data_IF_963943345954
#
_entry.id   IF_963943345954
#
_cell.length_a   1.000
_cell.length_b   1.000
_cell.length_c   1.000
_cell.angle_alpha   90.00
_cell.angle_beta   90.00
_cell.angle_gamma   90.00
#
_symmetry.space_group_name_H-M   'P 1'
#
loop_
_entity.id
_entity.type
_entity.pdbx_description
1 polymer ?
#
# COMPACT_ATOMS: atom_id res chain seq x y z
N UNK A 1 -14.39 15.17 3.58
CA UNK A 1 -13.00 15.88 2.85
C UNK A 1 -13.35 15.18 1.64
N UNK A 2 -13.81 16.34 0.49
CA UNK A 2 -13.50 15.19 -0.88
C UNK A 2 -12.22 15.14 -1.06
N UNK A 3 -12.09 13.71 -1.40
CA UNK A 3 -10.85 13.78 -2.28
C UNK A 3 -10.50 14.44 -3.43
N UNK A 4 -9.38 15.43 -3.92
CA UNK A 4 -9.32 16.07 -4.68
C UNK A 4 -8.42 15.52 -5.54
N UNK A 5 -9.15 14.14 -6.47
CA UNK A 5 -8.20 14.27 -7.65
C UNK A 5 -6.88 14.93 -8.52
N UNK A 6 -6.37 14.79 -7.74
CA UNK A 6 -5.01 15.82 -8.31
C UNK A 6 -4.98 14.73 -9.89
N UNK A 7 -5.52 15.50 -10.61
CA UNK A 7 -5.00 15.46 -12.00
C UNK A 7 -4.00 15.90 -12.61
N UNK A 8 -2.99 16.15 -11.63
CA UNK A 8 -1.89 16.91 -12.47
C UNK A 8 -0.69 16.10 -12.29
N UNK A 9 -0.67 15.20 -13.43
CA UNK A 9 0.56 14.31 -14.17
C UNK A 9 1.24 15.30 -14.87
N UNK A 10 2.75 14.91 -14.58
CA UNK A 10 3.65 14.95 -15.51
C UNK A 10 3.68 14.89 -17.02
N UNK A 11 3.32 15.81 -17.74
CA UNK A 11 2.77 16.18 -19.28
C UNK A 11 4.02 15.13 -20.09
N UNK A 12 5.50 15.14 -19.47
CA UNK A 12 6.38 14.69 -20.72
C UNK A 12 6.38 13.21 -20.25
N UNK A 13 6.28 12.44 -18.85
CA UNK A 13 6.26 11.38 -18.58
C UNK A 13 5.02 10.85 -19.07
N UNK A 14 3.85 11.21 -19.07
CA UNK A 14 2.34 11.21 -19.52
C UNK A 14 2.31 10.60 -21.03
N UNK A 15 2.90 11.66 -22.09
CA UNK A 15 3.39 11.27 -22.99
C UNK A 15 4.42 10.15 -23.61
N UNK A 16 5.74 10.02 -22.72
CA UNK A 16 6.36 9.08 -22.96
C UNK A 16 5.81 7.48 -22.83
N UNK A 17 4.99 7.31 -21.31
CA UNK A 17 3.98 6.26 -21.32
C UNK A 17 3.18 5.59 -22.29
N UNK A 18 2.24 6.61 -22.53
CA UNK A 18 1.07 6.72 -23.85
C UNK A 18 1.54 6.46 -24.95
N UNK A 19 2.97 6.52 -25.33
CA UNK A 19 3.27 5.80 -26.38
C UNK A 19 4.11 4.59 -26.13
N UNK A 20 4.35 4.34 -25.07
CA UNK A 20 4.46 2.72 -24.66
C UNK A 20 3.32 2.07 -25.09
N UNK A 21 2.13 2.14 -24.59
CA UNK A 21 0.87 1.58 -24.76
C UNK A 21 0.00 1.70 -25.69
N UNK A 22 0.49 2.89 -26.53
CA UNK A 22 -0.49 2.22 -28.15
C UNK A 22 0.58 1.75 -28.72
N UNK A 23 2.07 1.04 -28.60
CA UNK A 23 2.82 0.11 -28.91
C UNK A 23 2.11 -1.30 -28.26
N UNK A 24 2.16 -1.30 -27.50
CA UNK A 24 1.01 -2.61 -26.34
C UNK A 24 0.08 -2.76 -27.13
N UNK A 25 -0.86 -2.00 -27.32
CA UNK A 25 -2.35 -2.58 -27.97
C UNK A 25 -2.10 -2.67 -29.66
N UNK A 26 -1.34 -2.19 -30.12
CA UNK A 26 -1.21 -2.50 -31.72
C UNK A 26 -0.36 -4.46 -31.20
N UNK A 27 0.97 -4.21 -30.63
CA UNK A 27 1.44 -5.73 -30.84
C UNK A 27 0.81 -6.69 -29.97
N UNK A 28 -0.26 -6.55 -29.22
CA UNK A 28 -1.41 -7.74 -28.94
C UNK A 28 -2.20 -7.94 -30.32
N UNK A 29 -2.38 -7.24 -31.52
CA UNK A 29 -3.26 -7.56 -32.09
C UNK A 29 -4.36 -6.71 -32.19
N UNK A 30 -4.41 -5.56 -31.72
CA UNK A 30 -5.87 -5.06 -31.25
C UNK A 30 -6.01 -3.42 -31.58
N UNK A 31 -6.87 -3.21 -32.82
CA UNK A 31 -7.13 -2.34 -33.32
C UNK A 31 -7.30 -0.79 -32.40
N UNK A 32 -5.76 -0.09 -32.54
CA UNK A 32 -5.53 1.33 -31.25
C UNK A 32 -6.40 2.29 -32.05
N UNK A 33 -7.64 2.11 -33.33
CA UNK A 33 -8.17 3.35 -33.70
C UNK A 33 -9.69 3.25 -33.43
N UNK A 34 -10.05 1.91 -33.30
CA UNK A 34 -11.26 1.88 -32.70
C UNK A 34 -12.10 3.21 -31.75
N UNK A 35 -13.63 3.14 -31.44
CA UNK A 35 -14.05 4.41 -30.68
C UNK A 35 -13.83 4.45 -29.23
N UNK A 36 -13.78 3.12 -28.35
CA UNK A 36 -13.75 2.62 -27.31
C UNK A 36 -11.61 2.90 -27.05
N UNK A 37 -10.68 2.49 -27.58
CA UNK A 37 -9.47 2.57 -27.08
C UNK A 37 -8.54 3.66 -27.73
N UNK A 38 -9.22 4.85 -28.27
CA UNK A 38 -8.67 6.08 -28.48
C UNK A 38 -7.74 6.86 -27.71
N UNK A 39 -8.56 7.14 -26.87
CA UNK A 39 -8.20 7.31 -25.14
C UNK A 39 -7.44 6.69 -23.92
N UNK A 40 -7.05 5.04 -24.48
CA UNK A 40 -6.62 4.27 -23.55
C UNK A 40 -5.30 4.25 -22.98
N UNK A 41 -4.20 4.20 -24.19
CA UNK A 41 -3.07 4.87 -23.91
C UNK A 41 -2.87 6.37 -23.19
N UNK A 42 -3.75 7.14 -23.05
CA UNK A 42 -3.31 8.62 -22.33
C UNK A 42 -4.19 7.76 -21.07
N UNK A 43 -5.02 7.01 -20.70
CA UNK A 43 -5.92 6.96 -19.54
C UNK A 43 -5.11 5.67 -18.54
N UNK A 44 -4.50 4.92 -19.30
CA UNK A 44 -3.46 3.81 -18.73
C UNK A 44 -2.26 4.42 -18.48
N UNK A 45 -1.75 5.88 -18.88
CA UNK A 45 -0.89 6.06 -18.66
C UNK A 45 -0.65 7.14 -17.42
N UNK A 46 -1.53 7.55 -17.52
CA UNK A 46 -2.09 8.54 -16.35
C UNK A 46 -2.39 7.36 -14.51
N UNK A 47 -3.20 6.07 -15.20
CA UNK A 47 -4.09 4.92 -14.39
C UNK A 47 -2.16 4.59 -13.05
N UNK A 48 -1.25 4.70 -14.63
CA UNK A 48 -0.17 3.98 -14.62
C UNK A 48 1.10 4.95 -13.11
N UNK A 49 1.11 6.10 -13.63
CA UNK A 49 1.38 7.54 -13.00
C UNK A 49 1.17 7.71 -11.39
N UNK A 50 -0.36 7.25 -11.07
CA UNK A 50 -1.03 7.06 -10.06
C UNK A 50 -0.51 6.10 -9.26
N UNK A 51 -0.53 5.07 -9.74
CA UNK A 51 -0.28 3.40 -9.17
C UNK A 51 1.01 3.32 -8.53
N UNK A 52 1.81 4.38 -9.22
CA UNK A 52 3.29 4.39 -8.76
C UNK A 52 3.63 5.71 -8.03
N UNK A 53 3.03 6.50 -8.12
CA UNK A 53 3.20 8.17 -7.69
C UNK A 53 4.41 8.22 -5.83
N UNK A 54 3.99 6.50 -5.40
CA UNK A 54 4.39 6.99 -4.02
C UNK A 54 6.07 6.48 -3.96
N UNK A 55 6.57 6.29 -5.26
CA UNK A 55 7.95 6.50 -5.66
C UNK A 55 8.55 8.10 -5.20
N UNK A 56 7.70 8.94 -5.07
CA UNK A 56 7.57 10.78 -5.17
C UNK A 56 7.68 10.84 -3.79
N UNK A 57 7.14 10.21 -2.96
CA UNK A 57 6.70 10.86 -1.83
C UNK A 57 7.43 10.54 -0.40
N UNK A 58 7.53 11.20 0.36
CA UNK A 58 8.18 10.68 1.97
C UNK A 58 7.32 10.07 2.89
N UNK A 59 7.51 9.19 3.20
CA UNK A 59 6.44 8.45 3.96
C UNK A 59 7.03 9.04 5.62
N UNK A 60 8.41 9.12 6.25
CA UNK A 60 8.80 10.00 6.76
C UNK A 60 8.28 11.02 7.80
N UNK A 61 8.13 12.02 6.53
CA UNK A 61 7.66 13.49 6.62
C UNK A 61 6.34 13.40 6.84
N UNK A 62 5.27 12.53 6.36
CA UNK A 62 3.94 12.54 6.90
C UNK A 62 3.83 12.22 8.10
N UNK A 63 4.88 11.25 8.66
CA UNK A 63 4.56 10.64 10.25
C UNK A 63 4.26 12.01 11.03
N UNK A 64 6.04 12.67 10.99
CA UNK A 64 6.62 13.97 11.69
C UNK A 64 6.02 14.82 11.50
N UNK A 65 5.17 15.30 10.09
CA UNK A 65 4.03 16.09 10.39
C UNK A 65 2.75 16.37 11.04
N UNK A 66 2.48 15.10 11.77
CA UNK A 66 1.60 15.08 12.65
C UNK A 66 1.85 14.36 13.56
N UNK A 67 3.15 14.07 14.58
CA UNK A 67 3.51 13.99 15.76
C UNK A 67 3.13 14.62 16.80
N UNK A 68 2.76 14.22 17.74
CA UNK A 68 2.97 15.10 18.97
C UNK A 68 2.63 14.34 20.42
N UNK A 69 3.30 14.89 21.14
CA UNK A 69 3.64 14.51 22.92
C UNK A 69 2.01 14.00 22.96
N UNK A 70 2.50 12.77 23.77
CA UNK A 70 1.26 12.11 24.74
C UNK A 70 1.60 11.29 25.62
N UNK A 71 1.10 10.99 27.18
CA UNK A 71 1.38 9.98 27.62
C UNK A 71 0.44 8.74 27.46
N UNK A 72 0.17 8.23 26.02
CA UNK A 72 -0.26 7.12 25.87
C UNK A 72 0.07 6.02 25.86
N UNK A 73 0.25 4.77 26.54
CA UNK A 73 1.05 4.01 26.68
C UNK A 73 0.71 2.65 26.44
N UNK A 74 -0.46 2.21 25.73
CA UNK A 74 -1.19 1.33 25.04
C UNK A 74 -1.07 0.76 23.85
N UNK A 75 -1.37 -0.26 23.20
CA UNK A 75 -1.80 -0.56 21.88
C UNK A 75 -2.60 0.66 21.08
N UNK A 76 -1.99 1.64 19.67
CA UNK A 76 -2.78 1.86 19.05
C UNK A 76 -3.10 1.37 17.84
N UNK A 77 -4.05 0.51 17.36
CA UNK A 77 -4.45 0.44 16.37
C UNK A 77 -4.68 0.32 15.47
N UNK A 78 -4.75 0.88 13.72
CA UNK A 78 -5.51 1.09 12.62
C UNK A 78 -5.40 -0.26 11.74
N UNK A 79 -6.79 -1.04 12.02
CA UNK A 79 -7.00 -2.37 11.11
C UNK A 79 -7.69 -2.10 9.40
N UNK A 80 -8.20 -2.87 8.87
CA UNK A 80 -9.10 -2.53 7.71
C UNK A 80 -8.51 -1.60 6.99
N UNK A 81 -7.06 -1.49 6.63
CA UNK A 81 -6.45 -0.34 5.75
C UNK A 81 -6.62 -0.99 4.70
N UNK A 82 -7.59 -0.60 3.23
CA UNK A 82 -7.39 -0.68 1.84
C UNK A 82 -5.91 -0.71 1.54
N UNK A 83 -5.47 -1.66 1.08
CA UNK A 83 -3.84 -1.67 -0.22
C UNK A 83 -4.32 -2.13 -1.33
N UNK A 84 -4.30 -1.29 -2.12
CA UNK A 84 -3.84 -1.42 -3.52
C UNK A 84 -2.25 -1.15 -4.10
N UNK A 85 -1.69 -2.35 -4.80
CA UNK A 85 -0.23 -2.56 -5.44
C UNK A 85 -0.26 -2.92 -6.67
N UNK A 86 0.76 -2.86 -7.01
CA UNK A 86 1.38 -3.78 -8.70
C UNK A 86 1.96 -4.34 -7.93
N UNK A 87 2.26 -5.87 -8.53
CA UNK A 87 3.47 -7.01 -8.54
C UNK A 87 4.51 -6.62 -9.19
N UNK A 88 5.77 -6.28 -8.77
CA UNK A 88 7.03 -6.08 -9.60
C UNK A 88 7.32 -7.00 -10.69
N UNK A 89 6.72 -8.40 -10.61
CA UNK A 89 7.23 -9.18 -11.23
C UNK A 89 6.68 -9.05 -12.71
N UNK A 90 4.93 -9.00 -12.64
CA UNK A 90 4.04 -8.87 -13.78
C UNK A 90 3.38 -7.42 -13.66
N UNK A 91 3.20 -6.12 -13.22
CA UNK A 91 2.55 -5.60 -12.82
C UNK A 91 1.34 -5.36 -12.98
N UNK A 92 1.02 -6.86 -12.43
CA UNK A 92 -0.80 -6.80 -12.38
C UNK A 92 -0.89 -6.66 -10.51
N UNK A 93 -2.07 -5.99 -10.10
CA UNK A 93 -2.56 -6.00 -9.44
C UNK A 93 -2.51 -6.84 -8.35
N UNK A 94 -2.57 -6.85 -6.68
CA UNK A 94 -2.20 -7.14 -5.28
C UNK A 94 -3.43 -6.25 -4.51
N UNK A 95 -3.95 -6.64 -4.25
CA UNK A 95 -4.69 -5.69 -3.25
C UNK A 95 -5.78 -6.67 -1.42
N UNK A 96 -6.06 -5.65 -1.13
CA UNK A 96 -6.25 -6.57 -0.10
C UNK A 96 -6.17 -5.23 1.35
N UNK A 97 -5.86 -5.77 2.55
CA UNK A 97 -5.97 -5.37 3.66
C UNK A 97 -4.67 -4.97 4.74
N UNK A 98 -4.14 -4.34 5.28
CA UNK A 98 -3.50 -3.89 6.04
C UNK A 98 -3.87 -3.94 7.69
N UNK A 99 -3.07 -4.36 8.92
CA UNK A 99 -3.29 -3.35 9.77
C UNK A 99 -2.08 -3.37 10.70
N UNK A 100 -2.31 -2.41 11.08
CA UNK A 100 -0.93 -1.75 11.35
C UNK A 100 -1.17 -0.84 13.15
N UNK A 101 -0.48 -1.70 13.79
CA UNK A 101 -0.22 -1.32 15.06
C UNK A 101 1.13 -0.43 15.70
N UNK A 102 0.83 -0.11 17.03
CA UNK A 102 2.15 0.42 17.76
C UNK A 102 1.84 0.79 18.51
N UNK A 103 2.89 0.85 19.63
CA UNK A 103 2.91 1.07 21.69
C UNK A 103 3.57 2.38 21.49
N UNK A 104 3.07 3.43 21.32
CA UNK A 104 3.80 4.64 22.01
C UNK A 104 5.09 4.69 23.28
N UNK A 105 5.75 5.61 22.72
CA UNK A 105 6.38 6.10 23.56
C UNK A 105 7.03 7.25 23.86
N UNK A 106 6.38 8.06 24.63
CA UNK A 106 5.92 9.42 24.97
C UNK A 106 5.50 10.49 23.69
N UNK A 107 5.30 9.79 22.50
CA UNK A 107 4.75 10.26 20.84
C UNK A 107 3.32 9.34 20.32
N UNK A 108 2.72 9.80 20.00
CA UNK A 108 1.15 9.36 19.00
C UNK A 108 1.30 10.09 17.64
N UNK A 109 0.83 9.87 16.86
CA UNK A 109 0.82 10.05 15.37
C UNK A 109 -0.44 10.53 15.49
N UNK A 110 -1.09 11.52 14.61
CA UNK A 110 -2.57 11.18 13.61
C UNK A 110 -2.73 10.29 13.07
N UNK A 111 -4.11 9.49 13.36
CA UNK A 111 -4.45 7.85 12.96
C UNK A 111 -4.59 8.09 11.41
N UNK A 112 -4.74 9.41 11.24
CA UNK A 112 -5.51 8.97 9.24
C UNK A 112 -3.46 9.23 8.89
N UNK A 113 -2.34 9.39 9.06
CA UNK A 113 -1.05 9.37 8.90
C UNK A 113 -0.75 7.95 8.39
N UNK A 114 -0.82 6.95 9.52
CA UNK A 114 -0.80 5.91 9.04
C UNK A 114 -1.12 5.31 7.93
N UNK A 115 -2.60 4.71 7.41
CA UNK A 115 -2.73 4.24 6.21
C UNK A 115 -2.02 5.40 5.04
N UNK A 116 -1.94 6.60 5.03
CA UNK A 116 -0.90 7.14 4.04
C UNK A 116 0.54 6.45 3.78
N UNK A 117 0.90 6.45 5.36
CA UNK A 117 2.01 5.54 5.12
C UNK A 117 2.17 4.47 4.06
N UNK A 118 0.98 3.56 4.56
CA UNK A 118 0.63 2.25 3.84
C UNK A 118 0.44 2.53 2.13
N UNK A 119 -0.02 3.62 1.81
CA UNK A 119 -0.39 4.47 0.62
C UNK A 119 1.04 4.35 -0.13
N UNK A 120 1.55 5.13 0.19
CA UNK A 120 3.11 5.68 0.09
C UNK A 120 4.19 4.32 -0.67
N UNK A 121 4.37 3.23 0.28
CA UNK A 121 4.37 2.04 -0.10
C UNK A 121 3.83 1.02 -1.17
N UNK A 122 2.69 0.91 -0.97
CA UNK A 122 1.61 0.26 -1.97
C UNK A 122 1.42 0.72 -3.10
N UNK A 123 1.72 2.63 -3.60
CA UNK A 123 1.70 2.61 -4.83
C UNK A 123 3.06 2.83 -5.18
N UNK A 124 3.70 1.74 -5.46
CA UNK A 124 5.18 1.30 -5.90
C UNK A 124 4.91 -0.21 -6.96
N UNK A 125 5.93 -0.27 -7.87
CA UNK A 125 6.31 -1.90 -7.58
C UNK A 125 7.01 -2.39 -6.12
N UNK A 126 5.93 -3.58 -6.18
CA UNK A 126 5.68 -4.46 -4.95
C UNK A 126 5.99 -5.76 -4.59
N UNK A 127 6.92 -6.17 -3.76
CA UNK A 127 6.56 -7.72 -3.43
C UNK A 127 5.89 -7.72 -2.34
N UNK A 128 5.07 -8.26 -1.61
CA UNK A 128 3.91 -8.33 -0.09
C UNK A 128 4.75 -8.68 0.87
N UNK A 129 6.15 -9.22 0.73
CA UNK A 129 6.85 -9.37 1.90
C UNK A 129 7.32 -7.80 2.40
N UNK A 130 8.29 -7.16 1.16
CA UNK A 130 9.02 -5.94 1.22
C UNK A 130 7.77 -4.70 1.44
N UNK A 131 7.11 -4.85 1.21
CA UNK A 131 5.88 -3.62 1.36
C UNK A 131 5.76 -4.06 2.85
N UNK A 132 5.11 -4.92 3.27
CA UNK A 132 5.14 -5.37 5.26
C UNK A 132 6.05 -4.74 5.78
N UNK A 133 7.37 -4.90 5.58
CA UNK A 133 8.93 -4.55 6.18
C UNK A 133 9.14 -2.98 6.01
N UNK A 134 8.51 -2.44 4.56
CA UNK A 134 9.01 -1.22 4.58
C UNK A 134 8.22 -0.33 5.57
N UNK A 135 6.42 -0.87 5.46
CA UNK A 135 5.64 -0.04 6.39
C UNK A 135 6.47 -0.12 8.03
N UNK A 136 6.88 -0.92 8.37
CA UNK A 136 7.04 -1.66 9.50
C UNK A 136 8.43 -0.93 10.40
N UNK A 137 9.55 -0.59 9.11
CA UNK A 137 10.83 0.35 9.40
C UNK A 137 10.70 1.60 9.25
N UNK A 138 9.60 2.06 8.32
CA UNK A 138 9.26 3.49 8.37
C UNK A 138 8.95 3.63 9.67
N UNK A 139 7.86 2.96 10.25
CA UNK A 139 6.98 3.48 11.63
C UNK A 139 8.02 3.41 12.35
N UNK A 140 8.73 1.88 13.01
CA UNK A 140 9.30 2.06 13.40
C UNK A 140 10.81 2.87 13.71
N UNK A 141 11.31 3.34 12.44
CA UNK A 141 12.84 4.54 12.75
C UNK A 141 11.65 5.82 12.88
N UNK A 142 10.43 6.19 12.62
CA UNK A 142 10.41 7.55 12.50
C UNK A 142 9.93 7.94 14.03
N UNK A 143 8.72 7.12 14.63
CA UNK A 143 8.16 7.18 15.58
C UNK A 143 9.08 6.77 16.92
N UNK A 144 9.85 6.20 16.54
CA UNK A 144 10.66 5.18 17.68
C UNK A 144 10.13 4.60 18.87
N UNK A 145 8.83 4.17 18.66
CA UNK A 145 7.43 3.57 19.86
C UNK A 145 8.58 1.99 20.51
N UNK A 146 7.86 1.70 21.50
CA UNK A 146 8.03 0.15 22.56
C UNK A 146 8.03 -0.28 21.40
N UNK A 147 6.98 -0.78 20.34
CA UNK A 147 7.21 -1.52 19.28
C UNK A 147 6.05 -1.35 18.09
N UNK A 148 6.09 -1.88 16.93
CA UNK A 148 5.54 -2.26 15.98
C UNK A 148 4.69 -3.52 15.53
N UNK A 149 3.54 -3.56 14.91
CA UNK A 149 3.22 -4.75 14.24
C UNK A 149 2.66 -3.96 12.68
N UNK A 150 3.05 -5.03 12.06
CA UNK A 150 2.05 -5.01 10.69
C UNK A 150 2.00 -6.04 9.44
N UNK A 151 0.52 -6.30 9.81
CA UNK A 151 0.00 -7.64 9.25
C UNK A 151 -0.76 -7.33 7.56
N UNK A 152 -0.44 -7.60 6.44
CA UNK A 152 -1.17 -7.67 5.42
C UNK A 152 -1.60 -8.72 4.60
N UNK A 153 -3.17 -8.62 4.51
CA UNK A 153 -3.61 -9.81 3.70
C UNK A 153 -4.04 -9.66 2.20
N UNK A 154 -3.63 -10.27 1.47
CA UNK A 154 -3.54 -9.36 0.29
C UNK A 154 -4.10 -10.64 -0.83
N UNK A 155 -4.83 -10.58 -1.85
CA UNK A 155 -4.99 -11.17 -3.49
C UNK A 155 -4.92 -11.20 -4.33
N UNK A 156 -3.69 -11.73 -4.73
CA UNK A 156 -2.80 -11.58 -6.28
C UNK A 156 -3.25 -12.04 -7.66
N UNK A 157 -3.71 -10.72 -8.40
CA UNK A 157 -3.89 -11.44 -10.07
C UNK A 157 -2.84 -12.29 -10.81
N UNK A 158 -2.23 -11.64 -10.04
CA UNK A 158 -1.15 -12.61 -10.85
C UNK A 158 -0.89 -14.28 -11.05
N UNK A 159 -1.96 -14.61 -9.19
CA UNK A 159 -1.23 -16.31 -9.44
C UNK A 159 -2.96 -16.58 -9.59
N UNK A 160 -4.56 -15.46 -9.79
CA UNK A 160 -5.68 -15.88 -9.41
C UNK A 160 -6.01 -15.75 -11.09
N UNK A 161 -5.31 -14.88 -12.40
CA UNK A 161 -6.19 -14.69 -13.50
C UNK A 161 -5.51 -15.38 -14.46
N UNK A 162 -3.99 -15.92 -13.89
CA UNK A 162 -2.65 -16.51 -15.09
C UNK A 162 -2.15 -16.94 -14.09
N UNK A 163 -0.99 -17.99 -14.60
CA UNK A 163 -0.29 -18.71 -13.73
C UNK A 163 -0.72 -19.81 -13.06
N UNK A 164 -0.61 -19.81 -11.81
CA UNK A 164 -1.12 -20.84 -10.81
C UNK A 164 -2.94 -21.47 -11.18
N UNK A 165 -3.46 -19.97 -11.83
CA UNK A 165 -4.66 -19.72 -11.20
C UNK A 165 -5.85 -19.96 -10.66
N UNK A 166 -5.86 -20.04 -8.93
CA UNK A 166 -5.85 -20.47 -7.43
C UNK A 166 -6.20 -19.05 -6.94
N UNK A 167 -7.96 -18.97 -7.65
CA UNK A 167 -8.64 -17.94 -7.27
C UNK A 167 -9.18 -17.83 -5.77
N UNK A 168 -8.88 -18.62 -4.97
CA UNK A 168 -9.49 -18.55 -2.99
C UNK A 168 -8.09 -18.83 -2.61
N UNK A 169 -6.70 -18.26 -3.19
CA UNK A 169 -5.72 -17.77 -2.10
C UNK A 169 -5.64 -16.63 -1.44
N UNK A 170 -5.73 -16.58 -0.73
CA UNK A 170 -4.68 -15.57 -0.01
C UNK A 170 -3.30 -15.89 0.85
N UNK A 171 -2.89 -14.12 0.45
CA UNK A 171 -1.68 -14.39 1.07
C UNK A 171 -1.48 -13.57 2.21
N UNK A 172 -1.04 -13.92 3.48
CA UNK A 172 -0.77 -12.97 4.37
C UNK A 172 0.70 -12.69 5.20
N UNK A 173 1.14 -11.91 5.24
CA UNK A 173 2.44 -11.38 5.73
C UNK A 173 2.29 -10.71 7.02
N UNK A 174 3.26 -10.99 7.78
CA UNK A 174 3.43 -10.26 8.90
C UNK A 174 4.85 -9.82 9.43
N UNK A 175 5.13 -8.84 10.39
CA UNK A 175 6.12 -7.92 10.94
C UNK A 175 6.37 -7.59 12.02
N UNK A 176 6.85 -7.78 12.98
CA UNK A 176 6.78 -7.53 14.35
C UNK A 176 8.47 -6.96 14.99
N UNK A 177 8.08 -5.80 15.56
CA UNK A 177 9.04 -4.97 16.39
C UNK A 177 9.10 -4.84 17.90
N UNK A 178 10.55 -4.95 18.76
CA UNK A 178 10.24 -4.32 20.30
C UNK A 178 9.01 -5.44 21.10
N UNK A 179 8.45 -4.65 21.51
CA UNK A 179 7.48 -5.10 21.92
C UNK A 179 6.42 -5.89 22.02
N UNK A 180 6.35 -6.40 20.46
CA UNK A 180 5.41 -7.55 19.81
C UNK A 180 6.52 -8.53 19.59
N UNK A 181 7.64 -8.50 19.43
CA UNK A 181 8.03 -9.73 19.82
C UNK A 181 8.03 -11.20 20.74
N UNK A 182 6.98 -10.41 22.03
CA UNK A 182 6.65 -11.15 23.27
C UNK A 182 5.41 -12.04 22.51
N UNK A 183 5.11 -12.55 23.07
CA UNK A 183 3.96 -14.36 22.46
C UNK A 183 2.61 -13.33 22.85
N UNK A 184 2.47 -12.66 24.09
CA UNK A 184 1.34 -11.66 25.05
C UNK A 184 0.93 -11.03 23.88
N UNK A 185 2.16 -9.54 23.95
CA UNK A 185 1.61 -8.39 23.08
C UNK A 185 1.18 -9.21 21.67
N UNK A 186 1.81 -9.52 21.40
CA UNK A 186 1.27 -10.73 19.49
C UNK A 186 -0.03 -10.82 19.61
N UNK A 187 -0.21 -11.78 20.18
CA UNK A 187 -1.63 -12.35 20.34
C UNK A 187 -2.54 -11.76 20.74
N UNK A 188 -2.46 -9.98 21.74
CA UNK A 188 -3.62 -9.80 21.48
C UNK A 188 -3.49 -8.51 20.53
N UNK A 189 -2.62 -8.30 19.74
CA UNK A 189 -3.09 -7.78 18.45
C UNK A 189 -3.51 -8.64 17.49
N UNK A 190 -3.23 -10.26 17.01
CA UNK A 190 -3.54 -11.13 16.40
C UNK A 190 -5.22 -11.34 16.71
N UNK A 191 -5.69 -10.68 18.07
CA UNK A 191 -7.15 -11.30 18.57
C UNK A 191 -7.88 -9.95 18.46
N UNK A 192 -7.18 -8.97 18.16
CA UNK A 192 -8.00 -7.34 17.78
C UNK A 192 -7.56 -7.24 16.71
N UNK A 193 -7.37 -7.73 15.65
CA UNK A 193 -7.87 -7.53 13.69
C UNK A 193 -8.54 -8.87 13.85
N UNK A 194 -8.83 -10.01 13.90
CA UNK A 194 -9.89 -10.61 13.71
C UNK A 194 -11.21 -10.46 14.44
N UNK A 195 -11.24 -9.55 15.28
CA UNK A 195 -12.65 -9.13 16.00
C UNK A 195 -13.31 -8.39 15.34
N UNK A 196 -14.59 -7.88 14.43
CA UNK A 196 -15.72 -7.02 14.08
C UNK A 196 -16.23 -6.44 15.61
N UNK A 197 -16.05 -5.20 15.33
CA UNK A 197 -17.42 -4.56 16.02
C UNK A 197 -18.30 -4.75 15.23
N UNK A 198 -19.20 -6.07 16.12
CA UNK A 198 -20.95 -5.85 15.58
C UNK A 198 -21.65 -5.04 16.13
#
# INVERSE_FOLDING_TARGET
>A
MTFESIDTYDISITNAIKSHYKDIIHNIGENQNREGLIDTPKRAAKAMQFLTQGYDMDPAAILKGAMFAESYNEMVLVKDIEVYSLCEHHMLPFFGKAHVAYIPDGHIVGLSKIPRVVDVFARRLQVQERLTEQILDCINTTLEPKGVAVVIEASHMCMMMRGVQKQNSLTTTSGFRGAFEKMETRNEFLKLIDSSLS
#
